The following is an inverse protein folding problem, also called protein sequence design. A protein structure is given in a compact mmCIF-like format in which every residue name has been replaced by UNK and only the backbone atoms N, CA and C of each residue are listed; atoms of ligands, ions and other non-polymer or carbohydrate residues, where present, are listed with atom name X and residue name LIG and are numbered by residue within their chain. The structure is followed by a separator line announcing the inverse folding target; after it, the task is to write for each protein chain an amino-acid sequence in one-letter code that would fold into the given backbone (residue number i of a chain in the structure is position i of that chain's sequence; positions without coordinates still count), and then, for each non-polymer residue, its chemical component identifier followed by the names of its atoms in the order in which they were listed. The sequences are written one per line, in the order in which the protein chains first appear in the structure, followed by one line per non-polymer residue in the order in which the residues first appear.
data_IF_391824035111
#
_entry.id   IF_391824035111
#
_cell.length_a   1.000
_cell.length_b   1.000
_cell.length_c   1.000
_cell.angle_alpha   90.00
_cell.angle_beta   90.00
_cell.angle_gamma   90.00
#
_symmetry.space_group_name_H-M   'P 1'
#
loop_
_entity.id
_entity.type
_entity.pdbx_description
1 polymer ?
#
# COMPACT_ATOMS: atom_id res chain seq x y z
N UNK A 1 -11.29 16.00 -25.88
CA UNK A 1 -10.00 15.03 -25.24
C UNK A 1 -9.19 15.30 -25.52
N UNK A 2 -8.93 15.77 -26.87
CA UNK A 2 -7.49 15.99 -27.34
C UNK A 2 -6.27 17.38 -26.29
N UNK A 3 -6.86 18.26 -25.80
CA UNK A 3 -6.39 18.96 -25.07
C UNK A 3 -6.20 18.36 -23.52
N UNK A 4 -6.89 17.99 -23.06
CA UNK A 4 -6.65 16.99 -21.51
C UNK A 4 -5.35 15.95 -21.76
N UNK A 5 -5.42 15.09 -23.24
CA UNK A 5 -5.15 13.81 -22.75
C UNK A 5 -3.17 14.26 -23.40
N UNK A 6 -2.61 15.29 -24.17
CA UNK A 6 -1.77 15.91 -25.05
C UNK A 6 -1.66 17.15 -24.27
N UNK A 7 -1.95 17.45 -23.12
CA UNK A 7 -1.59 19.52 -22.57
C UNK A 7 -1.35 19.07 -21.04
N UNK A 8 -3.05 18.66 -20.26
CA UNK A 8 -2.69 18.82 -19.30
C UNK A 8 -2.23 17.82 -18.64
N UNK A 9 -2.37 16.04 -18.81
CA UNK A 9 -1.96 15.09 -18.19
C UNK A 9 -0.53 15.16 -18.25
N UNK A 10 0.19 15.20 -19.39
CA UNK A 10 1.45 15.08 -19.32
C UNK A 10 2.42 16.47 -18.61
N UNK A 11 1.79 17.44 -18.16
CA UNK A 11 1.95 18.55 -17.37
C UNK A 11 2.08 18.18 -15.42
N UNK A 12 1.03 17.30 -15.50
CA UNK A 12 0.65 16.60 -14.08
C UNK A 12 1.02 15.47 -13.57
N UNK A 13 1.28 15.09 -14.85
CA UNK A 13 1.73 13.93 -14.14
C UNK A 13 3.20 13.58 -13.41
N UNK A 14 3.48 14.56 -13.48
CA UNK A 14 5.07 14.50 -12.76
C UNK A 14 4.62 14.33 -10.95
N UNK A 15 4.29 15.54 -10.66
CA UNK A 15 3.75 15.62 -9.22
C UNK A 15 3.03 14.78 -8.70
N UNK A 16 1.57 14.62 -9.41
CA UNK A 16 1.26 13.31 -9.27
C UNK A 16 1.70 11.35 -8.98
N UNK A 17 2.62 11.44 -10.09
CA UNK A 17 2.75 9.97 -9.85
C UNK A 17 3.29 9.64 -8.45
N UNK A 18 4.65 10.36 -8.40
CA UNK A 18 4.98 9.87 -6.50
C UNK A 18 4.33 10.05 -5.43
N UNK A 19 3.09 11.41 -5.79
CA UNK A 19 2.12 11.19 -4.95
C UNK A 19 1.33 10.07 -4.43
N UNK A 20 0.74 9.47 -5.51
CA UNK A 20 -0.10 8.09 -5.88
C UNK A 20 0.82 6.96 -5.51
N UNK A 21 2.42 6.81 -6.07
CA UNK A 21 3.02 5.84 -5.06
C UNK A 21 2.99 5.98 -3.50
N UNK A 22 2.91 7.56 -2.89
CA UNK A 22 3.22 7.36 -1.69
C UNK A 22 1.87 6.91 -0.54
N UNK A 23 1.03 6.86 -1.32
CA UNK A 23 0.00 6.95 -1.10
C UNK A 23 -0.90 5.31 -0.81
N UNK A 24 -0.10 4.30 -1.92
CA UNK A 24 -0.42 2.64 -1.63
C UNK A 24 0.05 2.56 -0.27
N UNK A 25 0.72 2.76 0.71
CA UNK A 25 1.42 1.99 1.94
C UNK A 25 -0.07 2.32 2.88
N UNK A 26 -0.91 3.66 2.70
CA UNK A 26 -2.01 4.02 3.61
C UNK A 26 -3.12 3.31 3.29
N UNK A 27 -3.72 2.64 1.76
CA UNK A 27 -4.13 1.99 1.23
C UNK A 27 -4.06 0.44 1.69
N UNK A 28 -3.01 0.00 1.80
CA UNK A 28 -3.09 -1.45 1.78
C UNK A 28 -3.36 -1.70 3.55
N UNK A 29 -2.45 -0.78 4.54
CA UNK A 29 -3.05 -0.94 5.60
C UNK A 29 -4.72 -0.59 5.98
N UNK A 30 -5.48 0.37 5.32
CA UNK A 30 -6.50 0.91 5.14
C UNK A 30 -7.25 -0.94 4.89
N UNK A 31 -6.86 -1.59 3.96
CA UNK A 31 -7.35 -2.59 3.69
C UNK A 31 -7.51 -3.63 4.40
N UNK A 32 -6.32 -4.40 5.19
CA UNK A 32 -6.19 -4.85 6.34
C UNK A 32 -6.86 -4.34 7.13
N UNK A 33 -6.66 -3.18 7.75
CA UNK A 33 -7.54 -2.60 9.19
C UNK A 33 -9.00 -3.21 8.96
N UNK A 34 -9.47 -2.83 7.58
CA UNK A 34 -11.16 -3.37 7.25
C UNK A 34 -11.32 -4.83 6.98
N UNK A 35 -10.40 -5.74 6.95
CA UNK A 35 -10.34 -7.08 6.57
C UNK A 35 -10.64 -7.47 8.31
N UNK A 36 -10.08 -7.12 9.19
CA UNK A 36 -9.52 -7.13 10.47
C UNK A 36 -11.07 -6.91 11.18
N UNK A 37 -12.09 -5.91 10.44
CA UNK A 37 -12.95 -5.61 10.90
C UNK A 37 -14.25 -6.38 10.51
N UNK A 38 -14.31 -7.52 9.71
CA UNK A 38 -14.78 -8.21 8.62
C UNK A 38 -15.43 -7.29 8.15
N UNK A 39 -15.20 -5.95 7.06
CA UNK A 39 -15.41 -5.25 6.41
C UNK A 39 -15.01 -5.46 4.76
N UNK A 40 -13.66 -6.71 4.56
CA UNK A 40 -12.98 -6.23 3.58
C UNK A 40 -14.12 -7.72 2.19
N UNK A 41 -13.80 -7.88 0.71
CA UNK A 41 -14.76 -8.57 0.57
C UNK A 41 -14.37 -9.95 0.86
N UNK A 42 -15.15 -11.16 1.26
CA UNK A 42 -14.64 -12.27 1.64
C UNK A 42 -14.55 -13.27 0.10
N UNK A 43 -14.27 -13.17 -0.69
CA UNK A 43 -13.85 -13.44 -2.30
C UNK A 43 -12.31 -13.67 -2.42
N UNK A 44 -12.47 -12.17 -1.61
CA UNK A 44 -10.67 -11.77 -2.36
C UNK A 44 -9.72 -11.99 -1.54
N UNK A 45 -8.78 -12.87 -1.65
CA UNK A 45 -7.92 -13.25 -0.53
C UNK A 45 -6.31 -12.42 -0.28
N UNK A 46 -6.72 -11.41 0.20
CA UNK A 46 -5.30 -10.61 1.04
C UNK A 46 -4.98 -11.05 2.56
N UNK A 47 -3.15 -10.92 2.15
CA UNK A 47 -2.94 -10.60 4.01
C UNK A 47 -3.29 -9.85 4.82
N UNK A 48 -3.89 -9.21 4.74
CA UNK A 48 -5.34 -8.50 5.68
C UNK A 48 -6.07 -9.77 6.14
N UNK A 49 -6.93 -10.42 5.16
CA UNK A 49 -8.25 -11.19 5.58
C UNK A 49 -7.29 -12.84 6.34
N UNK A 50 -5.78 -12.83 5.76
CA UNK A 50 -5.09 -14.16 6.33
C UNK A 50 -5.10 -13.44 7.61
N UNK A 51 -4.75 -13.15 8.13
CA UNK A 51 -4.45 -12.40 9.54
C UNK A 51 -5.95 -12.05 10.33
N UNK A 52 -7.15 -11.88 9.71
CA UNK A 52 -8.67 -11.89 9.87
C UNK A 52 -8.54 -13.09 10.91
N UNK A 53 -8.76 -14.16 9.46
CA UNK A 53 -8.70 -15.70 9.78
C UNK A 53 -8.04 -16.08 10.73
N UNK A 54 -6.72 -15.49 10.58
CA UNK A 54 -5.97 -16.41 11.73
C UNK A 54 -6.31 -16.27 13.37
N UNK A 55 -6.80 -14.90 13.38
CA UNK A 55 -7.28 -14.13 14.82
C UNK A 55 -8.88 -14.83 14.94
N UNK A 56 -9.80 -15.04 14.00
CA UNK A 56 -11.05 -15.23 14.41
C UNK A 56 -10.70 -16.72 14.35
N UNK A 57 -10.02 -17.98 13.80
CA UNK A 57 -9.36 -18.86 14.31
C UNK A 57 -8.92 -19.26 15.24
N UNK A 58 -8.39 -18.21 15.84
CA UNK A 58 -7.81 -18.71 17.32
C UNK A 58 -6.27 -19.16 17.39
N UNK A 59 -5.86 -18.84 16.42
CA UNK A 59 -4.28 -18.90 15.66
C UNK A 59 -3.49 -18.20 16.60
N UNK A 60 -3.42 -17.11 17.94
CA UNK A 60 -2.54 -16.70 18.08
C UNK A 60 -2.95 -17.76 19.90
N UNK A 61 -3.88 -18.04 20.15
CA UNK A 61 -4.01 -18.55 21.49
C UNK A 61 -3.57 -20.88 21.49
N UNK A 62 -4.31 -20.64 19.90
CA UNK A 62 -3.53 -22.69 19.58
C UNK A 62 -1.57 -22.60 19.18
N UNK A 63 -0.63 -21.51 19.56
CA UNK A 63 0.46 -21.56 19.09
C UNK A 63 0.92 -21.25 17.41
N UNK A 64 -0.34 -21.37 16.73
CA UNK A 64 -0.33 -21.11 15.50
C UNK A 64 0.41 -19.32 14.74
N UNK A 65 1.32 -18.69 15.86
CA UNK A 65 1.38 -17.34 15.52
C UNK A 65 2.09 -16.77 13.81
N UNK A 66 2.85 -17.83 13.26
CA UNK A 66 3.17 -17.80 12.06
C UNK A 66 1.78 -17.49 10.97
N UNK A 67 1.18 -17.37 11.50
CA UNK A 67 -0.49 -16.96 10.19
C UNK A 67 -0.30 -15.71 10.47
N UNK A 68 -0.04 -15.54 11.30
CA UNK A 68 -0.23 -13.56 11.55
C UNK A 68 1.27 -12.72 11.41
N UNK A 69 2.62 -13.51 11.87
CA UNK A 69 3.90 -12.85 11.74
C UNK A 69 3.54 -12.66 10.49
N UNK A 70 3.85 -14.14 9.52
CA UNK A 70 4.08 -13.68 8.12
C UNK A 70 3.84 -13.05 7.32
N UNK A 71 1.95 -12.75 7.63
CA UNK A 71 1.26 -12.05 6.37
C UNK A 71 1.59 -10.39 6.89
N UNK A 72 1.73 -9.80 8.23
CA UNK A 72 2.14 -8.62 8.76
C UNK A 72 3.57 -8.29 7.76
N UNK A 73 4.56 -9.16 7.89
CA UNK A 73 6.17 -8.89 7.79
C UNK A 73 5.91 -8.55 6.12
N UNK A 74 5.02 -9.21 5.66
CA UNK A 74 4.58 -9.14 4.10
C UNK A 74 4.08 -7.72 3.62
N UNK A 75 2.86 -7.22 4.58
CA UNK A 75 2.13 -6.30 4.54
C UNK A 75 3.71 -4.94 4.29
N UNK A 76 4.48 -4.88 6.02
CA UNK A 76 5.24 -4.17 5.77
C UNK A 76 6.40 -4.41 5.11
N UNK A 77 6.71 -5.20 4.70
CA UNK A 77 7.67 -4.99 3.24
C UNK A 77 7.01 -4.51 2.02
N UNK A 78 6.00 -4.77 2.05
CA UNK A 78 5.52 -4.26 0.81
C UNK A 78 5.32 -2.36 0.68
N UNK A 79 4.84 -2.40 1.77
CA UNK A 79 4.49 -0.66 2.41
C UNK A 79 5.88 0.39 2.35
N UNK A 80 6.95 0.01 3.15
CA UNK A 80 8.16 0.44 2.90
C UNK A 80 9.05 0.49 1.58
N UNK A 81 8.89 -0.90 0.50
CA UNK A 81 9.02 -0.65 -0.75
C UNK A 81 8.46 0.04 -1.46
N UNK A 82 7.10 0.02 -1.30
CA UNK A 82 6.46 1.32 -2.15
C UNK A 82 6.82 2.85 -1.48
N UNK A 83 6.72 3.16 -0.50
CA UNK A 83 7.67 4.39 0.59
C UNK A 83 8.84 4.87 -0.45
N UNK A 84 9.89 3.74 -0.48
CA UNK A 84 11.19 3.90 -0.97
C UNK A 84 10.87 4.15 -2.53
N UNK A 85 10.20 3.39 -3.42
CA UNK A 85 9.76 4.25 -4.51
C UNK A 85 9.36 5.54 -4.21
N UNK A 86 8.42 5.74 -3.93
CA UNK A 86 7.91 6.85 -3.97
C UNK A 86 8.37 8.19 -3.56
N UNK A 87 9.46 7.87 -2.31
CA UNK A 87 10.89 9.16 -1.99
C UNK A 87 11.48 8.70 -3.42
N UNK A 88 11.95 8.02 -3.78
CA UNK A 88 12.84 7.96 -4.93
C UNK A 88 12.38 8.59 -5.92
N UNK A 89 11.20 8.18 -6.66
CA UNK A 89 10.39 9.02 -7.54
C UNK A 89 10.23 10.93 -7.22
N UNK A 90 10.17 10.93 -5.68
CA UNK A 90 9.58 12.33 -5.62
C UNK A 90 11.11 13.06 -5.79
N UNK A 91 12.50 12.54 -5.91
CA UNK A 91 13.19 13.20 -5.73
C UNK A 91 13.85 13.06 -7.30
N UNK A 92 13.31 12.16 -8.24
CA UNK A 92 13.86 12.82 -9.75
C UNK A 92 12.75 13.55 -10.30
N UNK A 93 11.29 13.97 -10.13
CA UNK A 93 10.88 14.41 -10.51
C UNK A 93 10.50 15.71 -9.86
N UNK A 94 11.22 15.79 -8.63
CA UNK A 94 11.14 17.63 -7.90
C UNK A 94 12.10 18.16 -7.99
N UNK A 95 11.97 19.07 -8.83
CA UNK A 95 13.54 20.17 -9.26
C UNK A 95 14.12 20.96 -8.23
N UNK A 96 13.33 21.22 -7.02
CA UNK A 96 13.73 21.50 -5.94
C UNK A 96 14.85 21.00 -5.22
N UNK A 97 14.62 19.77 -5.00
CA UNK A 97 15.54 19.37 -4.16
C UNK A 97 17.16 18.66 -5.13
N UNK A 98 17.21 19.44 -6.08
CA UNK A 98 18.15 19.27 -6.65
C UNK A 98 19.20 20.25 -6.98
N UNK A 99 18.61 21.20 -5.90
CA UNK A 99 19.53 22.46 -5.47
C UNK A 99 20.27 22.42 -4.05
N UNK A 100 20.11 21.20 -3.34
CA UNK A 100 20.91 21.27 -1.90
C UNK A 100 21.51 20.65 -1.88
#
# INVERSE_FOLDING_TARGET
LRIITLYILPRILPPVVPSLVLSIPSYVFLEAALAVLGLSDPKVVSWGRIIEEAFAGGAVYKGYYHWVLIPSAMLILTAISFALIGLALDRIVNPRLREM
#
